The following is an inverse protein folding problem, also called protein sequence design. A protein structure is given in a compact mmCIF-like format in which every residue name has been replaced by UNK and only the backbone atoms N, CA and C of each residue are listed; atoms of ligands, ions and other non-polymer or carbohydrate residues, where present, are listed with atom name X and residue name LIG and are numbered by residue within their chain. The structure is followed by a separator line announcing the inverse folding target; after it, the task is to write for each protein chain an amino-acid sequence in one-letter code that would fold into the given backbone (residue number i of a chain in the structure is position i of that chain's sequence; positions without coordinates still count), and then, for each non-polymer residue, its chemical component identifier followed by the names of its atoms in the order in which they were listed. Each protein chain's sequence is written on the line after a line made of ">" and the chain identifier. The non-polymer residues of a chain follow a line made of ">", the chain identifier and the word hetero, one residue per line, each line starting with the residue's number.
data_IF_653827645861
#
_entry.id   IF_653827645861
#
_cell.length_a   1.000
_cell.length_b   1.000
_cell.length_c   1.000
_cell.angle_alpha   90.00
_cell.angle_beta   90.00
_cell.angle_gamma   90.00
#
_symmetry.space_group_name_H-M   'P 1'
#
loop_
_entity.id
_entity.type
_entity.pdbx_description
1 polymer ?
#
# COMPACT_ATOMS: atom_id res chain seq x y z
N UNK A 1 -1.56 11.32 17.54
CA UNK A 1 -1.59 10.18 17.49
C UNK A 1 -1.02 10.11 15.92
N UNK A 2 0.08 9.56 15.30
CA UNK A 2 0.77 9.67 14.21
C UNK A 2 0.02 8.40 13.71
N UNK A 3 -1.01 8.70 12.79
CA UNK A 3 -1.27 7.27 11.62
C UNK A 3 -0.15 6.71 11.45
N UNK A 4 -0.33 5.78 11.68
CA UNK A 4 0.56 4.37 10.67
C UNK A 4 0.95 5.00 9.14
N UNK A 5 1.84 5.06 8.70
CA UNK A 5 1.81 4.95 7.28
C UNK A 5 1.25 3.74 6.29
N UNK A 6 0.96 3.40 5.40
CA UNK A 6 1.05 2.38 5.11
C UNK A 6 0.14 2.44 3.11
N UNK A 7 0.64 1.16 2.67
CA UNK A 7 -0.06 1.42 0.75
C UNK A 7 -1.01 0.42 1.19
N UNK A 8 -2.10 0.44 -0.18
CA UNK A 8 -2.52 -0.41 -0.57
C UNK A 8 -1.94 -1.31 -1.75
N UNK A 9 -2.35 -2.83 -1.37
CA UNK A 9 -2.21 -4.05 -2.57
C UNK A 9 -3.35 -4.47 -2.75
N UNK A 10 -3.40 -4.90 -4.16
CA UNK A 10 -4.48 -5.87 -4.28
C UNK A 10 -4.19 -7.18 -3.88
N UNK A 11 -4.97 -7.83 -3.40
CA UNK A 11 -5.31 -9.20 -3.05
C UNK A 11 -6.59 -9.97 -2.92
N UNK A 12 -6.60 -10.68 -4.53
CA UNK A 12 -8.17 -11.18 -4.67
C UNK A 12 -8.91 -10.29 -5.24
N UNK A 13 -8.43 -9.46 -5.92
CA UNK A 13 -9.34 -8.25 -6.25
C UNK A 13 -10.18 -7.48 -5.08
N UNK A 14 -9.40 -7.48 -4.24
CA UNK A 14 -9.80 -6.70 -2.91
C UNK A 14 -8.59 -5.82 -2.40
N UNK A 15 -8.55 -4.15 -2.13
CA UNK A 15 -7.61 -3.80 -1.41
C UNK A 15 -7.32 -4.53 0.24
N UNK A 16 -5.97 -4.65 0.45
CA UNK A 16 -5.40 -4.81 1.24
C UNK A 16 -4.11 -3.78 2.26
N UNK A 17 -4.55 -3.37 3.33
CA UNK A 17 -3.86 -2.51 4.14
C UNK A 17 -1.96 -3.19 4.23
N UNK A 18 -1.30 -2.75 3.49
CA UNK A 18 0.01 -2.69 4.20
C UNK A 18 1.06 -1.77 4.88
N UNK A 19 0.93 -2.01 6.27
CA UNK A 19 1.37 -0.82 6.70
C UNK A 19 3.06 -1.03 6.81
N UNK A 20 3.67 0.33 6.18
CA UNK A 20 4.71 0.30 5.94
C UNK A 20 5.74 1.81 7.21
N UNK A 21 7.08 1.73 6.81
CA UNK A 21 8.11 2.71 7.29
C UNK A 21 8.34 3.50 6.01
N UNK A 22 8.90 4.39 5.56
CA UNK A 22 9.42 5.32 4.47
C UNK A 22 10.80 5.54 5.05
N UNK A 23 11.95 4.78 4.76
CA UNK A 23 13.03 5.03 4.70
C UNK A 23 13.88 6.45 3.76
N UNK A 24 13.09 6.66 2.86
CA UNK A 24 13.82 7.96 1.94
C UNK A 24 12.72 8.08 0.79
N UNK A 25 13.16 9.37 0.22
CA UNK A 25 12.28 9.61 -0.80
C UNK A 25 13.29 10.89 -1.79
N UNK A 26 13.55 10.44 -2.88
CA UNK A 26 14.16 11.30 -3.87
C UNK A 26 13.47 12.55 -4.65
N UNK A 27 12.57 12.69 -4.79
CA UNK A 27 11.40 13.38 -5.14
C UNK A 27 10.83 12.64 -6.11
N UNK A 28 10.63 11.95 -6.55
CA UNK A 28 10.39 11.27 -7.41
C UNK A 28 9.47 9.40 -6.77
N UNK A 29 10.54 8.98 -6.30
CA UNK A 29 10.32 7.68 -5.85
C UNK A 29 10.45 7.68 -4.52
N UNK A 30 9.76 6.57 -3.16
CA UNK A 30 9.76 6.49 -2.38
C UNK A 30 10.34 4.83 -1.54
N UNK A 31 11.03 5.50 -0.96
CA UNK A 31 11.63 3.78 -0.43
C UNK A 31 10.58 3.39 0.98
N UNK A 32 10.78 2.18 1.08
CA UNK A 32 9.72 2.02 2.12
C UNK A 32 9.85 0.43 2.43
N UNK A 33 9.82 -0.12 3.65
CA UNK A 33 9.91 -1.22 4.23
C UNK A 33 8.44 -1.59 5.13
N UNK A 34 8.02 -2.91 4.63
CA UNK A 34 6.95 -3.40 5.54
C UNK A 34 6.94 -3.37 7.29
N UNK A 35 6.18 -3.25 7.41
CA UNK A 35 6.14 -3.55 8.86
C UNK A 35 5.94 -4.82 9.56
N UNK A 36 6.67 -5.22 10.37
CA UNK A 36 6.80 -7.08 10.74
C UNK A 36 5.62 -7.59 10.26
N UNK A 37 4.57 -7.37 10.49
CA UNK A 37 3.20 -7.64 10.69
C UNK A 37 2.61 -7.48 8.59
N UNK A 38 2.87 -7.08 8.65
CA UNK A 38 2.48 -6.67 7.18
C UNK A 38 3.54 -6.80 5.74
N UNK A 39 3.75 -7.76 5.13
CA UNK A 39 4.93 -8.47 4.38
C UNK A 39 4.15 -7.73 2.97
N UNK A 40 5.71 -7.00 1.92
CA UNK A 40 5.01 -6.78 0.92
C UNK A 40 6.16 -8.04 -0.01
N UNK A 41 5.56 -8.14 -1.08
CA UNK A 41 6.39 -9.58 -1.98
C UNK A 41 6.49 -9.26 -3.15
N UNK A 42 7.45 -9.87 -3.77
CA UNK A 42 7.87 -9.69 -5.17
C UNK A 42 6.32 -10.13 -6.03
N UNK A 43 6.10 -9.58 -7.07
CA UNK A 43 4.84 -9.71 -7.80
C UNK A 43 3.22 -9.05 -7.01
N UNK A 44 3.43 -8.25 -5.72
CA UNK A 44 2.29 -7.46 -4.93
C UNK A 44 2.04 -6.36 -5.95
N UNK A 45 0.68 -5.97 -6.46
CA UNK A 45 0.46 -4.78 -7.12
C UNK A 45 0.01 -3.66 -6.15
N UNK A 46 0.62 -2.60 -6.03
CA UNK A 46 0.42 -1.48 -5.44
C UNK A 46 -0.29 -0.45 -5.72
N UNK A 47 -1.30 0.01 -5.16
CA UNK A 47 -2.17 0.93 -5.77
C UNK A 47 -1.10 2.25 -5.03
N UNK A 48 -1.11 3.52 -6.45
CA UNK A 48 -0.26 4.90 -6.86
C UNK A 48 -1.08 6.10 -6.91
N UNK A 49 -2.44 5.58 -6.73
CA UNK A 49 -3.15 6.91 -7.29
C UNK A 49 -3.67 7.24 -6.23
N UNK A 50 -4.41 7.96 -6.06
CA UNK A 50 -5.18 8.91 -4.78
C UNK A 50 -6.60 8.06 -4.48
N UNK A 51 -6.95 7.36 -3.68
CA UNK A 51 -8.28 6.72 -3.65
C UNK A 51 -8.85 8.12 -2.43
N UNK A 52 -9.44 8.54 -2.48
CA UNK A 52 -10.64 9.65 -2.35
C UNK A 52 -11.68 8.44 -1.48
N UNK A 53 -12.76 7.80 -2.17
CA UNK A 53 -13.53 7.44 -1.62
C UNK A 53 -13.41 5.52 -1.10
N UNK A 54 -12.08 4.91 -1.56
CA UNK A 54 -12.12 4.11 -1.49
C UNK A 54 -11.12 3.29 0.38
N UNK A 55 -11.23 2.23 0.73
CA UNK A 55 -10.58 2.16 1.72
C UNK A 55 -10.39 0.67 1.85
N UNK A 56 -9.81 -0.41 2.96
CA UNK A 56 -9.70 -1.86 3.19
C UNK A 56 -10.86 -2.53 2.65
N UNK A 57 -10.72 -3.57 2.40
CA UNK A 57 -11.38 -4.67 1.53
C UNK A 57 -12.60 -3.94 0.52
N UNK A 58 -12.59 -3.09 -0.03
CA UNK A 58 -13.04 -2.75 -1.38
C UNK A 58 -12.95 -3.33 -2.41
N UNK A 59 -13.50 -3.82 -3.48
CA UNK A 59 -13.51 -4.88 -4.36
C UNK A 59 -12.82 -3.70 -5.46
N UNK A 60 -11.63 -4.10 -5.94
CA UNK A 60 -11.09 -3.57 -7.08
C UNK A 60 -11.05 -4.19 -8.66
N UNK A 61 -11.01 -4.09 -10.08
CA UNK A 61 -10.68 -4.45 -11.11
C UNK A 61 -9.50 -3.92 -11.98
N UNK A 62 -8.74 -4.47 -11.44
CA UNK A 62 -6.87 -4.34 -11.73
C UNK A 62 -7.67 -4.85 -13.23
N UNK A 63 -7.54 -4.47 -14.60
CA UNK A 63 -7.66 -4.64 -15.80
C UNK A 63 -5.58 -4.90 -16.12
#
# INVERSE_FOLDING_TARGET
>A
VYEDSYVFVIKESRLEKRYIEILGYDGSKVLIVAKESSELKDGDQVIVNQLREAGEGVKVNAL
#
